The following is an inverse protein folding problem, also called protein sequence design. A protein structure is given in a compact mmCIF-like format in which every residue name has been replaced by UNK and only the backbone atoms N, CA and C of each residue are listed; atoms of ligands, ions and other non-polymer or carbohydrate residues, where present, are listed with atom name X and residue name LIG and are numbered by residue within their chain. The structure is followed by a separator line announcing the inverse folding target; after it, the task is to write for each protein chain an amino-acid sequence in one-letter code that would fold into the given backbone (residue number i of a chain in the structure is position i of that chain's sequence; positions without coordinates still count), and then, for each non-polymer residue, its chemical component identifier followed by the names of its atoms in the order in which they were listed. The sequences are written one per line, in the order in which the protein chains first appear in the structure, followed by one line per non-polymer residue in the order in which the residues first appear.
data_IF_903217860469
#
_entry.id   IF_903217860469
#
_cell.length_a   1.000
_cell.length_b   1.000
_cell.length_c   1.000
_cell.angle_alpha   90.00
_cell.angle_beta   90.00
_cell.angle_gamma   90.00
#
_symmetry.space_group_name_H-M   'P 1'
#
loop_
_entity.id
_entity.type
_entity.pdbx_description
1 polymer ?
#
# COMPACT_ATOMS: atom_id res chain seq x y z
N UNK A 1 11.23 2.01 -39.73
CA UNK A 1 10.67 0.78 -38.83
C UNK A 1 10.25 1.50 -37.64
N UNK A 2 8.76 0.58 -37.58
CA UNK A 2 8.69 0.74 -35.88
C UNK A 2 8.64 0.05 -35.20
N UNK A 3 9.18 0.43 -33.97
CA UNK A 3 10.13 -0.85 -32.81
C UNK A 3 9.14 -0.85 -31.68
N UNK A 4 8.72 -1.82 -31.21
CA UNK A 4 7.54 -2.00 -30.36
C UNK A 4 8.66 -2.65 -28.99
N UNK A 5 8.37 -2.45 -27.72
CA UNK A 5 8.17 -2.93 -26.45
C UNK A 5 7.42 -3.51 -25.72
N UNK A 6 7.28 -4.55 -25.30
CA UNK A 6 6.41 -5.14 -24.29
C UNK A 6 6.32 -4.84 -23.07
N UNK A 7 5.57 -5.03 -22.36
CA UNK A 7 5.08 -5.95 -20.86
C UNK A 7 4.41 -6.30 -20.02
N UNK A 8 5.01 -7.33 -19.79
CA UNK A 8 3.74 -8.74 -19.03
C UNK A 8 4.23 -8.99 -17.89
N UNK A 9 3.40 -9.36 -16.72
CA UNK A 9 3.72 -10.05 -15.90
C UNK A 9 2.87 -9.69 -14.59
N UNK A 10 2.94 -10.19 -13.39
CA UNK A 10 2.45 -9.58 -12.37
C UNK A 10 3.24 -9.17 -10.93
N UNK A 11 2.82 -8.77 -10.36
CA UNK A 11 3.50 -8.21 -8.74
C UNK A 11 2.48 -8.49 -7.74
N UNK A 12 2.71 -9.30 -7.01
CA UNK A 12 1.98 -9.44 -5.64
C UNK A 12 2.68 -7.86 -4.71
N UNK A 13 1.33 -7.58 -4.29
CA UNK A 13 1.72 -6.23 -3.45
C UNK A 13 1.14 -6.47 -1.70
N UNK A 14 1.32 -5.68 -1.17
CA UNK A 14 0.24 -5.60 -0.07
C UNK A 14 0.66 -4.17 0.69
N UNK A 15 -0.69 -3.37 0.58
CA UNK A 15 -0.78 -2.29 0.65
C UNK A 15 -1.27 -1.79 2.41
N UNK A 16 -1.13 -0.89 2.92
CA UNK A 16 -0.89 -0.53 4.15
C UNK A 16 -2.86 -0.12 4.22
N UNK A 17 -3.33 -0.37 5.27
CA UNK A 17 -4.87 -0.01 5.52
C UNK A 17 -5.16 -1.18 6.83
N UNK A 18 -6.21 -0.62 7.45
CA UNK A 18 -7.31 -1.42 8.45
C UNK A 18 -8.05 -2.47 8.38
N UNK A 19 -8.77 -2.24 7.41
CA UNK A 19 -10.23 -2.46 6.45
C UNK A 19 -9.70 -2.89 5.47
N UNK A 20 -9.92 -4.00 4.21
CA UNK A 20 -10.20 -4.19 3.36
C UNK A 20 -10.83 -2.76 2.80
N UNK A 21 -11.41 -2.40 2.52
CA UNK A 21 -11.98 -1.33 1.30
C UNK A 21 -11.14 -0.08 1.86
N UNK A 22 -10.24 0.47 2.67
CA UNK A 22 -9.34 1.11 3.05
C UNK A 22 -7.93 0.65 2.46
N UNK A 23 -7.42 -0.54 2.55
CA UNK A 23 -6.70 -1.02 1.62
C UNK A 23 -6.94 -0.99 0.18
N UNK A 24 -7.85 -1.18 -0.43
CA UNK A 24 -7.82 -0.91 -1.67
C UNK A 24 -8.02 0.39 -2.18
N UNK A 25 -8.91 1.21 -1.51
CA UNK A 25 -8.59 2.83 -1.58
C UNK A 25 -6.71 3.13 -1.74
N UNK A 26 -6.62 3.05 -1.12
CA UNK A 26 -4.90 3.19 -0.58
C UNK A 26 -4.20 2.75 -2.29
N UNK A 27 -4.71 1.40 -2.55
CA UNK A 27 -3.82 0.76 -3.36
C UNK A 27 -4.23 1.53 -4.75
N UNK A 28 -5.59 1.99 -5.07
CA UNK A 28 -5.89 2.44 -6.10
C UNK A 28 -5.23 3.65 -6.19
N UNK A 29 -5.63 4.80 -5.06
CA UNK A 29 -4.72 5.80 -5.03
C UNK A 29 -3.24 6.12 -5.48
N UNK A 30 -2.48 4.60 -4.59
CA UNK A 30 -1.07 5.16 -4.67
C UNK A 30 -0.89 4.81 -6.34
N UNK A 31 -1.56 3.64 -7.12
CA UNK A 31 -1.44 3.61 -8.59
C UNK A 31 -1.29 4.91 -9.57
N UNK A 32 -2.88 5.50 -9.01
CA UNK A 32 -2.80 7.40 -9.82
C UNK A 32 -1.95 8.10 -9.76
N UNK A 33 -1.20 7.84 -8.65
CA UNK A 33 -0.38 8.52 -8.34
C UNK A 33 1.51 8.42 -9.09
N UNK A 34 1.48 6.76 -9.76
CA UNK A 34 1.86 6.73 -10.08
C UNK A 34 3.03 7.39 -11.45
N UNK A 35 4.45 7.18 -11.67
CA UNK A 35 4.78 8.16 -13.36
C UNK A 35 4.31 6.99 -13.95
N UNK A 36 3.92 7.38 -15.38
CA UNK A 36 3.30 6.68 -16.46
C UNK A 36 4.25 6.26 -17.23
N UNK A 37 4.39 4.63 -18.12
CA UNK A 37 5.55 4.45 -18.75
C UNK A 37 4.77 4.26 -19.90
N UNK A 38 4.80 5.17 -20.86
CA UNK A 38 4.14 5.21 -21.92
C UNK A 38 4.92 5.13 -23.50
N UNK A 39 3.57 4.64 -24.27
CA UNK A 39 4.03 4.83 -25.77
C UNK A 39 3.41 5.56 -26.52
N UNK A 40 3.68 5.58 -27.86
CA UNK A 40 3.50 6.39 -28.92
C UNK A 40 2.12 6.56 -28.97
N UNK A 41 1.74 5.29 -28.62
CA UNK A 41 -0.62 4.86 -29.28
C UNK A 41 -0.91 4.57 -27.55
N UNK A 42 -0.32 4.13 -26.66
CA UNK A 42 -0.61 3.40 -25.52
C UNK A 42 0.07 4.04 -24.27
N UNK A 43 -0.28 3.78 -23.02
CA UNK A 43 0.48 3.63 -21.68
C UNK A 43 0.53 1.96 -21.38
N UNK A 44 0.75 1.65 -20.33
CA UNK A 44 1.23 0.66 -19.70
C UNK A 44 -0.41 0.70 -19.11
N UNK A 45 -0.91 -0.34 -18.92
CA UNK A 45 -2.26 -0.97 -17.96
C UNK A 45 -1.56 -1.41 -17.01
N UNK A 46 -2.51 -1.77 -15.89
CA UNK A 46 -2.44 -2.22 -14.73
C UNK A 46 -3.65 -2.46 -14.29
N UNK A 47 -3.82 -4.04 -14.13
CA UNK A 47 -5.30 -4.47 -13.63
C UNK A 47 -4.74 -4.49 -11.75
N UNK A 48 -5.70 -4.77 -11.15
CA UNK A 48 -5.90 -4.61 -9.88
C UNK A 48 -6.65 -6.37 -9.65
N UNK A 49 -6.03 -7.05 -9.12
CA UNK A 49 -7.24 -8.76 -8.54
C UNK A 49 -6.64 -8.67 -6.96
N UNK A 50 -7.90 -8.21 -6.03
CA UNK A 50 -7.85 -9.10 -5.07
C UNK A 50 -7.59 -10.57 -4.62
N UNK A 51 -6.86 -11.01 -4.08
CA UNK A 51 -6.97 -12.57 -3.61
C UNK A 51 -8.25 -12.92 -2.87
N UNK A 52 -8.55 -14.09 -3.35
CA UNK A 52 -9.38 -15.02 -2.79
C UNK A 52 -9.05 -15.10 -1.32
N UNK A 53 -10.64 -15.53 -0.21
CA UNK A 53 -9.50 -15.34 0.86
C UNK A 53 -8.90 -14.10 1.74
N UNK A 54 -8.78 -14.80 3.25
CA UNK A 54 -7.67 -13.95 4.13
C UNK A 54 -5.93 -14.88 4.14
N UNK A 55 -5.44 -13.52 4.44
CA UNK A 55 -4.11 -14.17 5.14
C UNK A 55 -3.62 -13.34 6.34
N UNK A 56 -4.48 -12.47 6.88
CA UNK A 56 -4.51 -11.69 8.18
C UNK A 56 -5.97 -11.60 9.13
N UNK A 57 -5.46 -11.40 10.71
CA UNK A 57 -6.61 -11.80 11.09
C UNK A 57 -6.35 -10.81 12.21
N UNK A 58 -7.44 -10.51 12.59
CA UNK A 58 -7.47 -9.58 14.33
C UNK A 58 -8.37 -10.50 15.10
N UNK A 59 -8.04 -9.92 16.82
CA UNK A 59 -9.34 -10.51 17.58
C UNK A 59 -10.37 -8.98 17.96
N UNK A 60 -10.06 -8.14 17.38
CA UNK A 60 -10.37 -6.95 17.16
C UNK A 60 -10.85 -6.34 15.91
N UNK A 61 -12.17 -5.24 15.74
CA UNK A 61 -12.25 -4.51 14.69
C UNK A 61 -11.08 -3.48 14.57
N UNK A 62 -11.31 -2.35 13.17
CA UNK A 62 -10.37 -1.18 13.22
C UNK A 62 -10.21 -0.43 14.00
N UNK A 63 -10.67 -0.38 15.14
CA UNK A 63 -10.72 0.68 16.46
C UNK A 63 -9.99 -0.12 17.33
N UNK A 64 -10.04 -1.35 17.58
CA UNK A 64 -9.38 -2.21 18.54
C UNK A 64 -10.59 -3.17 19.55
N UNK A 65 -11.89 -2.55 18.93
CA UNK A 65 -12.99 -3.52 19.82
C UNK A 65 -13.47 -4.82 19.38
N UNK A 66 -13.82 -5.28 20.58
CA UNK A 66 -14.39 -6.99 20.27
C UNK A 66 -15.89 -6.66 19.78
N UNK A 67 -16.02 -6.75 18.61
CA UNK A 67 -17.88 -6.35 18.32
C UNK A 67 -18.65 -7.61 18.16
N UNK A 68 -19.76 -8.09 17.75
CA UNK A 68 -20.66 -9.03 17.60
C UNK A 68 -20.62 -9.27 15.79
N UNK A 69 -19.82 -8.19 15.34
CA UNK A 69 -19.43 -8.65 13.29
C UNK A 69 -17.99 -9.07 13.27
N UNK A 70 -17.71 -9.76 14.36
CA UNK A 70 -16.02 -10.62 13.89
C UNK A 70 -16.59 -12.01 13.57
N UNK A 71 -15.91 -12.69 12.70
CA UNK A 71 -16.34 -13.78 12.49
C UNK A 71 -15.68 -15.28 12.78
N UNK A 72 -16.03 -16.24 13.47
CA UNK A 72 -15.75 -17.71 13.89
C UNK A 72 -14.91 -18.53 12.82
N UNK A 73 -14.40 -19.52 13.18
CA UNK A 73 -14.10 -20.17 12.55
C UNK A 73 -14.91 -20.92 11.86
N UNK A 74 -16.64 -20.90 12.24
CA UNK A 74 -17.65 -21.19 11.23
C UNK A 74 -18.40 -20.76 10.60
N UNK A 75 -17.82 -19.28 10.62
CA UNK A 75 -18.53 -18.26 9.24
C UNK A 75 -19.52 -17.27 10.19
N UNK A 76 -19.87 -17.63 11.25
CA UNK A 76 -20.77 -17.03 12.29
C UNK A 76 -20.19 -16.01 12.75
N UNK A 77 -21.26 -14.97 12.84
CA UNK A 77 -20.97 -13.90 13.45
C UNK A 77 -21.23 -13.91 15.46
N UNK A 78 -19.43 -13.64 15.95
CA UNK A 78 -19.77 -13.72 17.37
C UNK A 78 -18.54 -12.73 17.58
N UNK A 79 -19.11 -11.89 19.31
CA UNK A 79 -18.43 -10.99 19.82
C UNK A 79 -16.82 -11.43 20.64
N UNK A 80 -17.51 -13.28 21.14
CA UNK A 80 -16.16 -13.77 22.15
C UNK A 80 -15.03 -14.50 21.25
N UNK A 81 -15.00 -14.80 20.05
CA UNK A 81 -14.45 -15.82 19.51
C UNK A 81 -14.14 -15.46 17.49
N UNK A 82 -14.55 -14.20 18.02
CA UNK A 82 -14.88 -13.83 16.27
C UNK A 82 -13.71 -13.16 16.10
N UNK A 83 -13.05 -13.37 14.58
CA UNK A 83 -12.01 -12.68 13.97
C UNK A 83 -12.11 -11.98 13.12
N UNK A 84 -11.56 -10.54 12.91
CA UNK A 84 -11.72 -9.72 11.67
C UNK A 84 -10.61 -9.90 11.15
N UNK A 85 -11.24 -10.84 9.50
CA UNK A 85 -10.14 -11.19 8.52
C UNK A 85 -10.23 -10.33 7.59
N UNK A 86 -9.11 -10.18 6.99
CA UNK A 86 -8.36 -9.37 5.89
C UNK A 86 -7.29 -9.88 5.12
N UNK A 87 -7.29 -9.84 3.25
CA UNK A 87 -6.86 -10.03 2.40
C UNK A 87 -5.68 -8.92 2.27
N UNK A 88 -4.66 -8.88 2.72
CA UNK A 88 -4.00 -8.25 2.72
C UNK A 88 -3.24 -7.80 1.39
N UNK A 89 -3.01 -9.41 0.80
CA UNK A 89 -2.13 -9.27 -0.66
C UNK A 89 -3.00 -9.26 -1.83
N UNK A 90 -2.66 -8.11 -2.31
CA UNK A 90 -3.16 -7.99 -3.71
C UNK A 90 -2.38 -8.72 -5.15
N UNK A 91 -2.65 -8.64 -6.25
CA UNK A 91 -2.08 -9.30 -7.54
C UNK A 91 -2.00 -8.14 -8.27
N UNK A 92 -1.20 -7.51 -8.89
CA UNK A 92 -0.77 -6.59 -10.17
C UNK A 92 -1.03 -7.01 -11.02
N UNK A 93 -1.55 -6.77 -12.61
CA UNK A 93 -1.11 -7.49 -13.66
C UNK A 93 -1.14 -6.17 -14.37
N UNK A 94 0.44 -6.55 -15.17
CA UNK A 94 1.35 -5.57 -15.64
C UNK A 94 1.01 -6.12 -17.57
N UNK A 95 0.10 -5.06 -18.11
CA UNK A 95 0.60 -5.37 -19.77
C UNK A 95 0.60 -4.12 -20.43
N UNK A 96 1.53 -4.23 -21.16
CA UNK A 96 2.13 -2.91 -21.75
C UNK A 96 2.63 -3.42 -23.58
N UNK A 97 1.87 -2.57 -24.75
CA UNK A 97 2.81 -3.01 -26.05
C UNK A 97 2.84 -1.29 -26.08
N UNK A 98 3.88 -1.34 -26.37
CA UNK A 98 4.52 0.08 -26.30
C UNK A 98 5.00 0.36 -27.69
N UNK A 99 4.48 1.33 -28.66
CA UNK A 99 5.05 1.55 -29.94
C UNK A 99 5.95 2.52 -29.68
N UNK A 100 7.57 3.01 -30.63
CA UNK A 100 8.23 3.73 -31.32
C UNK A 100 8.93 4.29 -29.27
N UNK A 101 9.05 2.79 -28.91
CA UNK A 101 10.38 3.03 -27.61
C UNK A 101 11.31 1.88 -27.98
N UNK A 102 12.47 2.36 -27.58
CA UNK A 102 13.43 1.29 -27.23
C UNK A 102 13.53 0.80 -26.11
N UNK A 103 14.14 -0.37 -26.11
CA UNK A 103 14.00 -1.16 -24.56
C UNK A 103 14.80 -0.48 -23.18
N UNK A 104 15.90 -0.25 -23.54
CA UNK A 104 16.42 0.39 -22.40
C UNK A 104 15.39 2.00 -21.80
N UNK A 105 15.10 2.46 -22.90
CA UNK A 105 13.59 3.59 -22.53
C UNK A 105 12.73 2.88 -21.38
N UNK A 106 12.54 2.07 -21.71
CA UNK A 106 11.19 1.24 -21.53
C UNK A 106 11.66 0.67 -19.92
N UNK A 107 13.06 -0.06 -19.99
CA UNK A 107 12.86 -0.68 -18.39
C UNK A 107 13.51 0.65 -17.97
N UNK A 108 14.13 1.31 -18.22
CA UNK A 108 14.35 2.64 -17.11
C UNK A 108 12.84 3.30 -16.32
N UNK A 109 12.07 3.50 -17.34
CA UNK A 109 10.65 4.15 -17.16
C UNK A 109 10.08 3.10 -16.23
N UNK A 110 9.66 1.32 -16.68
CA UNK A 110 9.20 0.65 -15.87
C UNK A 110 9.86 0.40 -14.32
N UNK A 111 11.28 0.45 -14.17
CA UNK A 111 12.09 0.23 -12.95
C UNK A 111 11.62 1.71 -12.45
N UNK A 112 12.23 2.58 -12.74
CA UNK A 112 11.83 3.87 -11.74
C UNK A 112 10.39 4.16 -11.37
N UNK A 113 8.64 3.57 -12.14
CA UNK A 113 7.45 3.18 -10.97
C UNK A 113 7.42 2.24 -10.32
N UNK A 114 8.32 1.07 -10.71
CA UNK A 114 8.21 -0.42 -9.40
C UNK A 114 9.01 0.18 -8.22
N UNK A 115 10.11 1.34 -8.60
CA UNK A 115 10.89 1.56 -7.21
C UNK A 115 9.70 2.78 -6.69
N UNK A 116 9.28 3.41 -7.37
CA UNK A 116 8.12 4.62 -6.72
C UNK A 116 6.48 3.57 -6.20
N UNK A 117 5.99 2.54 -6.65
CA UNK A 117 5.90 1.41 -5.88
C UNK A 117 5.78 1.05 -5.10
N UNK A 118 7.32 0.35 -4.54
CA UNK A 118 7.44 -0.42 -3.52
C UNK A 118 8.34 0.81 -2.79
N UNK A 119 8.65 1.86 -2.65
CA UNK A 119 8.12 2.71 -1.75
C UNK A 119 7.43 3.18 -0.76
N UNK A 120 6.48 2.89 -1.84
CA UNK A 120 4.69 3.45 -1.33
C UNK A 120 3.36 2.31 -0.57
N UNK A 121 4.38 1.27 -0.92
CA UNK A 121 3.01 -0.30 -1.12
C UNK A 121 4.59 -1.14 -0.73
N UNK A 122 4.25 -2.30 0.04
CA UNK A 122 5.41 -3.34 -0.54
C UNK A 122 5.12 -4.34 -1.02
N UNK A 123 5.93 -4.92 -1.77
CA UNK A 123 6.01 -5.68 -2.86
C UNK A 123 6.56 -7.46 -1.95
N UNK A 124 5.64 -8.13 -2.22
CA UNK A 124 6.32 -9.44 -2.24
C UNK A 124 6.18 -10.26 -3.01
N UNK A 125 6.12 -9.95 -3.89
CA UNK A 125 6.81 -10.90 -5.45
C UNK A 125 7.02 -10.19 -6.50
N UNK A 126 7.60 -10.13 -7.15
CA UNK A 126 7.21 -10.03 -8.18
C UNK A 126 7.75 -11.19 -9.82
N UNK A 127 6.99 -10.57 -11.06
CA UNK A 127 7.68 -11.49 -12.09
C UNK A 127 7.30 -10.55 -13.80
N UNK A 128 7.95 -10.11 -14.05
CA UNK A 128 7.67 -9.77 -14.78
C UNK A 128 8.61 -9.41 -15.90
N UNK A 129 8.13 -9.67 -17.22
CA UNK A 129 9.00 -10.13 -18.75
C UNK A 129 9.00 -8.66 -19.27
N UNK A 130 10.03 -8.00 -19.94
CA UNK A 130 10.14 -6.78 -20.53
C UNK A 130 10.62 -7.56 -22.12
N UNK A 131 10.44 -7.35 -22.90
CA UNK A 131 10.57 -7.56 -24.30
C UNK A 131 10.56 -6.47 -25.41
N UNK A 132 12.00 -6.12 -25.75
CA UNK A 132 12.10 -5.16 -27.45
C UNK A 132 12.38 -6.26 -28.43
N UNK A 133 12.82 -5.23 -29.33
CA UNK A 133 13.20 -6.55 -31.10
C UNK A 133 13.95 -7.50 -30.89
N UNK A 134 15.54 -7.34 -29.96
CA UNK A 134 16.51 -8.04 -30.01
C UNK A 134 16.84 -8.72 -28.45
N UNK A 135 16.18 -7.74 -27.66
CA UNK A 135 16.59 -7.59 -26.17
C UNK A 135 15.15 -8.35 -25.32
N UNK A 136 15.41 -9.31 -24.30
CA UNK A 136 14.46 -9.45 -23.26
C UNK A 136 14.66 -9.55 -21.98
N UNK A 137 14.49 -9.19 -21.09
CA UNK A 137 14.69 -9.66 -19.33
C UNK A 137 13.37 -9.82 -18.44
N UNK A 138 13.95 -10.67 -17.25
CA UNK A 138 12.49 -10.93 -16.76
C UNK A 138 13.40 -10.50 -15.15
N UNK A 139 12.17 -9.85 -14.94
CA UNK A 139 12.18 -9.27 -13.56
C UNK A 139 11.41 -10.04 -12.63
N UNK A 140 12.40 -10.58 -11.66
CA UNK A 140 11.78 -11.29 -10.76
C UNK A 140 13.01 -10.61 -9.47
N UNK A 141 12.10 -11.03 -8.22
CA UNK A 141 12.64 -10.89 -6.83
C UNK A 141 13.92 -11.72 -6.63
N UNK A 142 14.94 -11.38 -6.55
CA UNK A 142 16.02 -12.34 -5.48
C UNK A 142 16.84 -11.79 -4.07
N UNK A 143 16.59 -12.76 -3.48
CA UNK A 143 17.17 -12.58 -1.93
C UNK A 143 18.64 -12.35 -1.75
N UNK A 144 19.03 -11.38 -1.73
CA UNK A 144 20.39 -11.26 -1.21
C UNK A 144 20.78 -11.41 0.06
N UNK A 145 21.68 -11.46 0.35
CA UNK A 145 22.05 -11.68 1.40
C UNK A 145 23.22 -10.76 2.07
N UNK A 146 22.71 -9.67 3.39
CA UNK A 146 23.56 -8.68 3.97
C UNK A 146 23.85 -8.97 5.31
N UNK A 147 24.91 -8.29 5.85
CA UNK A 147 25.62 -8.53 6.87
C UNK A 147 24.14 -8.40 7.70
N UNK A 148 23.47 -7.29 8.09
CA UNK A 148 22.47 -7.08 8.91
C UNK A 148 21.39 -8.28 8.89
N UNK A 149 20.61 -8.55 7.66
CA UNK A 149 19.29 -9.46 7.31
C UNK A 149 20.15 -10.99 6.79
N UNK A 150 19.52 -12.35 7.17
CA UNK A 150 20.42 -13.47 6.40
C UNK A 150 19.92 -13.51 5.15
N UNK A 151 18.57 -12.77 4.50
CA UNK A 151 18.22 -13.25 3.77
C UNK A 151 16.72 -11.86 3.27
N UNK A 152 17.16 -11.36 2.64
CA UNK A 152 16.22 -10.37 2.31
C UNK A 152 15.77 -10.11 1.05
N UNK A 153 14.43 -9.85 0.47
CA UNK A 153 14.09 -9.56 -0.85
C UNK A 153 14.30 -7.58 -1.09
N UNK A 154 15.07 -7.79 -2.46
CA UNK A 154 15.03 -6.75 -2.99
C UNK A 154 14.42 -5.40 -3.02
N UNK A 155 12.77 -6.12 -3.36
CA UNK A 155 11.94 -5.24 -3.49
C UNK A 155 11.43 -4.94 -2.15
N UNK A 156 11.30 -5.99 -1.60
CA UNK A 156 11.24 -5.48 -0.02
C UNK A 156 11.20 -4.55 0.90
N UNK A 157 12.93 -4.24 0.68
CA UNK A 157 13.81 -3.11 1.32
C UNK A 157 13.03 -1.99 0.55
N UNK A 158 12.64 -1.89 -0.23
CA UNK A 158 12.41 -0.01 -0.76
C UNK A 158 10.92 0.12 -0.06
N UNK A 159 9.94 -0.47 0.51
CA UNK A 159 9.02 0.21 1.39
C UNK A 159 9.63 0.72 2.52
N UNK A 160 9.23 2.30 2.47
CA UNK A 160 8.97 3.12 3.63
C UNK A 160 8.15 2.90 4.28
N UNK A 161 8.91 1.89 5.79
CA UNK A 161 7.70 2.01 6.89
C UNK A 161 6.90 3.17 7.55
N UNK A 162 5.91 2.72 7.77
CA UNK A 162 4.91 3.79 8.65
C UNK A 162 5.82 4.82 9.86
N UNK A 163 5.12 5.96 10.04
CA UNK A 163 5.91 6.82 11.37
C UNK A 163 5.98 6.02 12.52
N UNK A 164 5.25 5.40 12.87
CA UNK A 164 4.80 4.64 14.10
C UNK A 164 5.80 3.63 14.16
N UNK A 165 5.74 2.56 13.09
CA UNK A 165 6.77 1.80 13.53
C UNK A 165 8.93 1.89 13.01
N UNK A 166 9.21 3.32 12.64
CA UNK A 166 9.66 3.99 12.63
C UNK A 166 10.43 4.49 13.90
N UNK A 167 12.01 4.38 14.11
CA UNK A 167 12.55 4.92 15.34
C UNK A 167 12.78 6.90 14.68
N UNK A 168 12.66 7.50 13.36
CA UNK A 168 13.12 8.53 13.03
C UNK A 168 11.77 9.21 13.19
N UNK A 169 10.60 8.57 13.00
CA UNK A 169 9.13 9.38 13.18
C UNK A 169 8.87 10.14 11.13
N UNK A 170 9.77 9.22 10.18
CA UNK A 170 9.16 10.00 9.15
C UNK A 170 8.11 9.16 8.26
N UNK A 171 7.00 9.87 7.94
CA UNK A 171 5.84 9.29 7.56
C UNK A 171 5.84 8.57 6.08
N UNK A 172 5.71 7.48 5.98
CA UNK A 172 5.70 7.18 4.29
C UNK A 172 4.52 7.49 3.50
N UNK A 173 4.55 8.10 2.47
CA UNK A 173 3.71 8.82 1.71
C UNK A 173 2.11 8.09 1.62
N UNK A 174 1.58 6.90 1.87
CA UNK A 174 0.49 6.69 1.93
C UNK A 174 -0.10 7.29 3.89
N UNK A 175 0.59 7.75 4.64
CA UNK A 175 0.25 7.66 5.79
C UNK A 175 -1.13 8.57 6.00
N UNK A 176 -0.59 9.72 5.08
CA UNK A 176 -2.35 10.85 5.46
C UNK A 176 -3.67 10.45 4.99
N UNK A 177 -3.20 9.58 4.28
CA UNK A 177 -4.88 8.79 3.74
C UNK A 177 -5.49 7.70 5.05
N UNK A 178 -4.44 7.59 6.06
CA UNK A 178 -5.11 6.85 7.47
C UNK A 178 -5.56 8.01 8.20
N UNK A 179 -6.19 7.58 9.11
CA UNK A 179 -6.67 8.69 10.22
C UNK A 179 -5.69 8.64 11.14
N UNK A 180 -6.05 10.22 11.32
CA UNK A 180 -4.94 9.93 13.14
C UNK A 180 -5.61 9.27 14.17
N UNK A 181 -4.55 8.40 14.60
CA UNK A 181 -5.58 8.02 16.14
C UNK A 181 -5.37 9.22 17.40
N UNK A 182 -6.08 8.66 18.14
CA UNK A 182 -6.48 8.60 19.82
C UNK A 182 -4.71 8.57 20.25
N UNK A 183 -4.51 8.89 21.20
CA UNK A 183 -3.18 8.39 21.71
C UNK A 183 -3.47 7.57 22.70
N UNK A 184 -2.72 6.29 22.39
CA UNK A 184 -2.63 5.15 22.85
C UNK A 184 -3.96 4.27 22.57
N UNK A 185 -4.49 4.85 21.61
CA UNK A 185 -5.99 4.30 21.44
C UNK A 185 -6.04 3.47 19.55
N UNK A 186 -6.47 2.99 19.00
CA UNK A 186 -6.92 2.23 18.20
C UNK A 186 -8.41 3.20 17.11
N UNK A 187 -8.69 3.74 17.82
CA UNK A 187 -9.90 5.23 17.50
C UNK A 187 -9.24 6.09 16.71
N UNK A 188 -9.67 6.60 15.93
CA UNK A 188 -9.19 7.88 14.99
C UNK A 188 -10.18 9.42 16.43
N UNK A 189 -8.96 9.78 16.48
CA UNK A 189 -8.63 11.19 17.61
C UNK A 189 -10.14 12.11 17.32
N UNK A 190 -10.46 11.95 16.13
CA UNK A 190 -11.73 13.04 16.01
C UNK A 190 -13.00 11.81 16.39
N UNK A 191 -13.03 10.62 16.50
CA UNK A 191 -14.06 9.89 17.43
C UNK A 191 -13.98 9.82 18.51
N UNK A 192 -12.84 9.80 18.77
CA UNK A 192 -12.53 10.02 19.80
C UNK A 192 -13.37 11.06 20.70
N UNK A 193 -12.79 12.05 20.43
CA UNK A 193 -13.11 13.67 20.61
C UNK A 193 -14.40 13.50 21.15
N UNK A 194 -15.80 12.79 20.12
CA UNK A 194 -16.44 12.67 20.18
C UNK A 194 -17.76 12.06 20.94
N UNK A 195 -17.00 11.02 21.66
CA UNK A 195 -17.28 10.23 22.49
C UNK A 195 -16.95 9.26 23.44
N UNK A 196 -15.52 9.96 24.17
CA UNK A 196 -14.71 9.80 25.50
C UNK A 196 -14.32 11.64 25.43
N UNK A 197 -14.33 11.31 26.83
CA UNK A 197 -14.13 12.85 27.49
C UNK A 197 -12.47 12.46 28.21
N UNK A 198 -11.30 12.55 26.73
CA UNK A 198 -10.23 12.36 27.29
C UNK A 198 -9.58 14.02 27.05
N UNK A 199 -9.19 14.45 28.31
CA UNK A 199 -8.18 15.74 28.22
C UNK A 199 -7.22 16.02 27.02
N UNK A 200 -6.88 15.12 27.26
CA UNK A 200 -5.35 15.44 26.17
C UNK A 200 -5.85 15.53 24.69
N UNK A 201 -6.51 14.21 24.85
CA UNK A 201 -6.96 13.78 22.97
C UNK A 201 -7.96 15.34 22.99
N UNK A 202 -8.50 16.34 23.55
CA UNK A 202 -9.29 17.09 23.34
C UNK A 202 -9.09 18.05 23.18
N UNK A 203 -8.03 18.43 24.16
CA UNK A 203 -7.16 20.15 23.56
C UNK A 203 -6.25 19.82 22.45
N UNK A 204 -5.83 18.55 21.76
CA UNK A 204 -5.23 18.47 20.60
C UNK A 204 -6.34 18.68 19.22
N UNK A 205 -7.31 18.19 19.90
CA UNK A 205 -8.28 18.06 18.56
C UNK A 205 -8.55 19.58 18.39
N UNK A 206 -8.53 20.10 19.43
CA UNK A 206 -9.38 21.44 19.37
C UNK A 206 -8.19 22.14 19.01
N UNK A 207 -6.93 22.18 19.59
CA UNK A 207 -5.68 23.27 18.47
C UNK A 207 -5.78 22.82 16.52
N UNK A 208 -6.06 21.76 16.14
CA UNK A 208 -6.15 21.42 15.09
C UNK A 208 -7.24 21.86 14.70
N UNK A 209 -8.07 21.69 14.95
CA UNK A 209 -9.89 22.46 14.38
C UNK A 209 -9.15 24.26 14.31
N UNK A 210 -9.10 24.84 15.06
CA UNK A 210 -8.38 26.23 15.58
C UNK A 210 -7.24 26.21 14.11
N UNK A 211 -6.02 25.44 14.02
CA UNK A 211 -5.51 25.91 12.81
C UNK A 211 -6.09 25.98 11.52
N UNK A 212 -6.51 24.52 11.60
CA UNK A 212 -7.20 24.41 10.34
C UNK A 212 -8.47 25.51 10.06
N UNK A 213 -8.91 26.18 11.20
CA UNK A 213 -10.26 27.14 10.57
C UNK A 213 -9.26 29.18 11.00
N UNK A 214 -7.62 28.37 10.97
CA UNK A 214 -7.41 29.88 10.49
C UNK A 214 -7.09 30.55 11.85
N UNK A 215 -7.66 30.16 12.70
CA UNK A 215 -8.13 30.97 14.16
C UNK A 215 -6.84 31.30 14.94
N UNK A 216 -5.77 32.21 14.93
CA UNK A 216 -4.56 32.59 14.81
C UNK A 216 -5.08 33.62 16.24
N UNK A 217 -4.47 33.32 17.56
CA UNK A 217 -4.70 33.88 18.74
C UNK A 217 -3.90 35.04 18.89
N UNK A 218 -4.15 36.11 17.79
CA UNK A 218 -2.83 37.48 18.36
C UNK A 218 -3.29 37.91 19.52
#
# INVERSE_FOLDING_TARGET
MSYWTYITGTITVSPIGRTQAQKRYILDTVLAHLPIVSGSERDMNVYVIQKNGHNSSSSCDEFGERTNNLTDWHGNKTRSRGWLYTQDEYILVVDAALRDREFNQTYREFIKWLVRLGKRVMIENILVKIRGYDKSTIIKDYCVQNEKYSYQNVFFNLFEDISRTKDNGEPNWCEYMLYSRAKDSDYPMMLAYKYFNDKENDEEVERRIEYERGISNE
#
